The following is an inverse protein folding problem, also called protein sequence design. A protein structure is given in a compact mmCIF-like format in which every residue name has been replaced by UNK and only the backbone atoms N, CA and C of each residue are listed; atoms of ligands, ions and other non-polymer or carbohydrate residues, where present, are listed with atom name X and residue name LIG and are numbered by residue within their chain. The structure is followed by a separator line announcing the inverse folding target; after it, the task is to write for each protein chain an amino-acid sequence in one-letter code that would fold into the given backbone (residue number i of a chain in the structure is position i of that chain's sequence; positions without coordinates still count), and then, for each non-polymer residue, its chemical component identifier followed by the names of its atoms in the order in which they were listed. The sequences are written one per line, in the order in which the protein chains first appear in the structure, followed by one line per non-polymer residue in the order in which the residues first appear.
data_IF_351231795259
#
_entry.id   IF_351231795259
#
_cell.length_a   1.000
_cell.length_b   1.000
_cell.length_c   1.000
_cell.angle_alpha   90.00
_cell.angle_beta   90.00
_cell.angle_gamma   90.00
#
_symmetry.space_group_name_H-M   'P 1'
#
loop_
_entity.id
_entity.type
_entity.pdbx_description
1 polymer ?
#
# COMPACT_ATOMS: atom_id res chain seq x y z
N UNK A 1 8.37 13.55 21.40
CA UNK A 1 7.55 13.07 20.72
C UNK A 1 6.45 13.56 20.75
N UNK A 2 6.19 14.67 19.80
CA UNK A 2 4.89 15.09 19.69
C UNK A 2 3.62 14.89 19.10
N UNK A 3 2.54 14.20 20.27
CA UNK A 3 1.22 13.81 20.25
C UNK A 3 0.51 14.46 18.86
N UNK A 4 0.81 15.37 18.00
CA UNK A 4 -0.15 15.99 16.90
C UNK A 4 -0.67 15.57 16.00
N UNK A 5 -1.64 14.24 16.51
CA UNK A 5 -2.63 13.87 16.04
C UNK A 5 -3.95 14.28 16.21
N UNK A 6 -4.22 15.08 15.70
CA UNK A 6 -5.93 15.72 15.92
C UNK A 6 -6.94 14.40 16.38
N UNK A 7 -7.93 14.89 17.12
CA UNK A 7 -8.43 13.97 17.77
C UNK A 7 -9.14 13.42 16.35
N UNK A 8 -10.26 11.96 16.18
CA UNK A 8 -10.86 11.54 14.97
C UNK A 8 -12.02 12.14 15.21
N UNK A 9 -13.15 12.78 14.55
CA UNK A 9 -14.16 13.13 14.39
C UNK A 9 -14.72 12.44 14.80
N UNK A 10 -15.77 12.70 15.72
CA UNK A 10 -17.49 11.85 16.38
C UNK A 10 -17.83 11.08 15.43
N UNK A 11 -18.14 12.00 14.12
CA UNK A 11 -18.88 11.12 12.76
C UNK A 11 -17.95 11.50 11.72
N UNK A 12 -17.83 10.80 10.59
CA UNK A 12 -17.54 10.16 9.62
C UNK A 12 -18.28 10.13 8.43
N UNK A 13 -18.38 11.08 7.60
CA UNK A 13 -19.16 10.52 6.12
C UNK A 13 -18.49 9.71 5.52
N UNK A 14 -19.20 8.66 5.17
CA UNK A 14 -18.64 7.57 4.17
C UNK A 14 -19.63 7.79 2.45
N UNK A 15 -18.77 7.38 1.42
CA UNK A 15 -19.26 7.90 0.53
C UNK A 15 -19.34 6.57 -0.30
N UNK A 16 -20.32 6.25 -0.97
CA UNK A 16 -20.24 5.30 -1.92
C UNK A 16 -20.11 5.35 -3.61
N UNK A 17 -19.06 5.22 -4.22
CA UNK A 17 -18.62 5.56 -5.49
C UNK A 17 -18.61 4.31 -6.85
N UNK A 18 -19.35 4.17 -7.82
CA UNK A 18 -19.31 3.02 -9.13
C UNK A 18 -18.05 3.99 -10.00
N UNK A 19 -17.03 2.86 -10.22
CA UNK A 19 -16.17 3.11 -11.50
C UNK A 19 -15.74 1.73 -11.47
N UNK A 20 -15.73 1.90 -13.22
CA UNK A 20 -15.22 1.03 -14.19
C UNK A 20 -15.38 -0.46 -13.51
N UNK A 21 -17.29 -0.50 -13.17
CA UNK A 21 -17.49 -1.77 -12.74
C UNK A 21 -17.35 -2.14 -11.36
N UNK A 22 -16.85 -1.35 -10.83
CA UNK A 22 -16.35 -1.44 -9.23
C UNK A 22 -16.86 -0.76 -8.53
N UNK A 23 -17.38 -1.10 -7.18
CA UNK A 23 -17.69 -0.01 -6.43
C UNK A 23 -16.70 -0.14 -5.11
N UNK A 24 -16.70 1.55 -4.67
CA UNK A 24 -15.33 2.32 -4.10
C UNK A 24 -16.21 2.81 -3.01
N UNK A 25 -15.78 2.55 -1.50
CA UNK A 25 -16.23 3.15 -0.19
C UNK A 25 -15.34 3.66 -0.21
N UNK A 26 -15.06 5.12 0.74
CA UNK A 26 -14.00 6.21 0.45
C UNK A 26 -14.64 7.15 1.64
N UNK A 27 -14.12 7.78 2.47
CA UNK A 27 -14.61 8.70 3.51
C UNK A 27 -14.38 10.22 2.89
N UNK A 28 -13.45 10.05 1.59
CA UNK A 28 -12.71 11.12 1.14
C UNK A 28 -13.33 11.61 -0.07
N UNK A 29 -13.59 13.24 -0.09
CA UNK A 29 -14.07 13.98 -1.42
C UNK A 29 -14.25 13.15 -2.90
N UNK A 30 -12.94 12.90 -3.25
CA UNK A 30 -12.94 12.77 -4.55
C UNK A 30 -12.45 11.13 -5.01
N UNK A 31 -13.16 9.95 -4.91
CA UNK A 31 -12.33 8.76 -5.14
C UNK A 31 -12.00 8.24 -6.45
N UNK A 32 -12.23 8.91 -7.47
CA UNK A 32 -11.74 9.12 -9.09
C UNK A 32 -10.41 9.09 -9.00
N UNK A 33 -9.79 10.35 -8.55
CA UNK A 33 -8.07 10.64 -8.61
C UNK A 33 -7.43 9.94 -7.55
N UNK A 34 -8.33 9.07 -6.30
CA UNK A 34 -7.40 8.20 -5.46
C UNK A 34 -7.18 6.98 -6.25
N UNK A 35 -7.93 6.27 -6.49
CA UNK A 35 -8.25 4.94 -7.47
C UNK A 35 -6.91 4.98 -8.59
N UNK A 36 -6.95 6.18 -9.46
CA UNK A 36 -5.58 5.97 -9.98
C UNK A 36 -4.34 6.51 -9.51
N UNK A 37 -4.43 6.55 -8.04
CA UNK A 37 -3.16 6.73 -7.16
C UNK A 37 -2.43 5.18 -6.88
N UNK A 38 -3.38 4.67 -6.40
CA UNK A 38 -3.86 3.40 -6.10
C UNK A 38 -2.94 2.00 -6.90
N UNK A 39 -3.38 2.59 -8.34
CA UNK A 39 -2.67 1.85 -9.43
C UNK A 39 -1.06 1.90 -9.23
N UNK A 40 -0.76 3.19 -9.02
CA UNK A 40 0.39 3.82 -9.23
C UNK A 40 1.64 2.84 -7.96
N UNK A 41 0.94 2.84 -6.39
CA UNK A 41 1.71 2.04 -5.73
C UNK A 41 1.88 0.83 -6.24
N UNK A 42 0.34 0.06 -6.84
CA UNK A 42 0.79 -1.33 -7.31
C UNK A 42 1.75 -1.59 -8.20
N UNK A 43 2.09 -0.51 -9.30
CA UNK A 43 3.40 -0.46 -10.38
C UNK A 43 4.80 -0.30 -9.51
N UNK A 44 4.50 0.57 -8.45
CA UNK A 44 5.85 0.99 -7.58
C UNK A 44 6.25 -0.32 -7.28
N UNK A 45 5.37 -1.03 -6.20
CA UNK A 45 5.51 -2.31 -5.65
C UNK A 45 6.31 -3.02 -6.55
N UNK A 46 5.44 -3.37 -7.32
CA UNK A 46 5.68 -4.79 -8.77
C UNK A 46 7.19 -4.13 -8.86
N UNK A 47 7.60 -2.72 -9.54
CA UNK A 47 8.94 -2.36 -9.82
C UNK A 47 10.12 -2.62 -9.08
N UNK A 48 9.91 -2.51 -7.69
CA UNK A 48 10.43 -2.64 -6.54
C UNK A 48 10.88 -4.36 -6.31
N UNK A 49 9.88 -5.48 -6.12
CA UNK A 49 10.07 -6.79 -6.00
C UNK A 49 11.20 -7.01 -7.23
N UNK A 50 11.35 -6.50 -9.10
CA UNK A 50 11.71 -6.66 -10.17
C UNK A 50 13.85 -6.15 -9.75
N UNK A 51 13.02 -4.98 -9.21
CA UNK A 51 15.01 -4.46 -9.11
C UNK A 51 15.35 -4.85 -8.13
N UNK A 52 14.53 -4.98 -6.87
CA UNK A 52 15.13 -5.66 -5.37
C UNK A 52 15.77 -7.28 -5.83
N UNK A 53 15.28 -7.96 -6.82
CA UNK A 53 15.08 -9.16 -7.12
C UNK A 53 14.05 -10.46 -5.89
N UNK A 54 13.44 -9.71 -5.38
CA UNK A 54 12.47 -10.11 -4.48
C UNK A 54 10.95 -11.19 -4.61
N UNK A 55 11.89 -11.56 -6.54
CA UNK A 55 10.86 -12.03 -7.44
C UNK A 55 10.71 -13.86 -6.34
N UNK A 56 11.96 -13.85 -6.11
CA UNK A 56 12.48 -15.34 -5.80
C UNK A 56 13.18 -15.09 -4.91
N UNK A 57 12.71 -15.36 -3.39
CA UNK A 57 13.69 -15.62 -2.32
C UNK A 57 14.15 -17.13 -1.85
N UNK A 58 15.36 -16.89 -1.25
CA UNK A 58 16.32 -18.24 -1.52
C UNK A 58 15.75 -18.97 0.19
N UNK A 59 15.51 -17.80 1.02
CA UNK A 59 15.28 -18.58 2.26
C UNK A 59 13.96 -19.45 2.61
N UNK A 60 13.93 -20.34 3.01
CA UNK A 60 12.86 -21.61 3.55
C UNK A 60 12.20 -21.43 4.82
N UNK A 61 12.73 -20.52 5.51
CA UNK A 61 12.03 -20.12 7.02
C UNK A 61 11.76 -18.41 7.20
N UNK A 62 10.39 -18.51 7.82
CA UNK A 62 9.95 -16.75 7.79
C UNK A 62 10.75 -16.13 8.64
N UNK A 63 11.62 -16.43 9.12
CA UNK A 63 12.51 -15.11 10.24
C UNK A 63 13.53 -15.02 8.77
N UNK A 64 14.13 -16.01 8.64
CA UNK A 64 15.43 -15.90 7.46
C UNK A 64 14.71 -15.39 6.02
N UNK A 65 13.56 -14.97 5.66
CA UNK A 65 12.67 -14.29 4.60
C UNK A 65 12.86 -12.59 4.87
N UNK A 66 12.60 -12.10 6.50
CA UNK A 66 11.96 -11.72 6.61
C UNK A 66 13.43 -10.87 7.06
N UNK A 67 14.64 -11.41 7.07
CA UNK A 67 16.27 -10.91 7.09
C UNK A 67 16.72 -10.65 5.73
N UNK A 68 16.00 -11.77 4.77
CA UNK A 68 16.22 -11.38 3.22
C UNK A 68 15.61 -10.23 2.47
N UNK A 69 14.43 -9.97 3.68
CA UNK A 69 13.09 -8.88 2.72
C UNK A 69 14.35 -7.42 3.07
N UNK A 70 14.57 -7.55 4.68
CA UNK A 70 14.90 -6.25 5.36
C UNK A 70 16.44 -5.89 5.19
N UNK A 71 17.47 -6.95 4.52
CA UNK A 71 18.74 -6.32 3.96
C UNK A 71 18.41 -6.58 2.36
N UNK A 72 18.71 -5.39 2.16
CA UNK A 72 19.19 -4.85 0.56
C UNK A 72 19.01 -6.62 -0.42
N UNK A 73 18.53 -6.97 -0.37
CA UNK A 73 18.96 -8.31 -1.64
C UNK A 73 19.60 -8.70 -2.46
N UNK A 74 20.93 -7.98 -2.19
CA UNK A 74 22.02 -7.73 -3.99
C UNK A 74 23.56 -7.75 -3.35
N UNK A 75 23.60 -7.41 -2.01
CA UNK A 75 25.00 -7.28 -0.42
C UNK A 75 25.26 -9.16 -1.02
#
# INVERSE_FOLDING_TARGET
MSDDYPAASDSTIIRECKVAGKILITTMICPKSLYKKRWSVELDIRHIKNTMRINTLSCKTTDMVLKEIWVYPGL
#
